data_IF_999749377931
#
_entry.id   IF_999749377931
#
_cell.length_a   1.000
_cell.length_b   1.000
_cell.length_c   1.000
_cell.angle_alpha   90.00
_cell.angle_beta   90.00
_cell.angle_gamma   90.00
#
_symmetry.space_group_name_H-M   'P 1'
#
loop_
_entity.id
_entity.type
_entity.pdbx_description
1 polymer ?
#
# COMPACT_ATOMS: atom_id res chain seq x y z
N UNK A 1 51.40 3.83 -22.23
CA UNK A 1 50.69 4.99 -22.24
C UNK A 1 48.93 4.65 -22.72
N UNK A 2 48.57 3.96 -23.49
CA UNK A 2 47.12 4.00 -23.66
C UNK A 2 46.37 3.44 -22.69
N UNK A 3 46.88 2.68 -22.00
CA UNK A 3 46.19 1.73 -21.51
C UNK A 3 45.10 2.18 -20.18
N UNK A 4 45.51 3.89 -19.60
CA UNK A 4 44.94 4.51 -18.89
C UNK A 4 43.58 4.69 -19.32
N UNK A 5 43.65 5.03 -20.55
CA UNK A 5 42.27 5.18 -20.86
C UNK A 5 40.50 3.85 -20.40
N UNK A 6 41.34 2.71 -20.66
CA UNK A 6 40.16 1.97 -20.28
C UNK A 6 39.79 1.63 -18.54
N UNK A 7 40.56 2.57 -18.10
CA UNK A 7 40.07 2.84 -16.79
C UNK A 7 38.94 4.06 -16.26
N UNK A 8 38.86 4.48 -17.40
CA UNK A 8 37.87 5.52 -17.17
C UNK A 8 36.41 4.23 -17.59
N UNK A 9 36.27 3.88 -18.67
CA UNK A 9 35.16 2.96 -18.98
C UNK A 9 34.67 1.89 -17.74
N UNK A 10 36.03 1.63 -17.05
CA UNK A 10 35.41 0.80 -15.85
C UNK A 10 34.35 1.82 -14.70
N UNK A 11 34.15 2.61 -14.64
CA UNK A 11 34.16 3.69 -13.30
C UNK A 11 32.35 4.17 -13.91
N UNK A 12 32.09 3.41 -15.04
CA UNK A 12 30.35 3.57 -15.68
C UNK A 12 29.77 2.19 -15.18
N UNK A 13 30.44 1.21 -14.88
CA UNK A 13 30.30 0.25 -14.61
C UNK A 13 29.31 0.10 -13.30
N UNK A 14 29.77 0.14 -12.29
CA UNK A 14 29.48 0.38 -10.78
C UNK A 14 27.80 1.17 -10.87
N UNK A 15 27.90 2.26 -11.85
CA UNK A 15 26.61 2.82 -12.11
C UNK A 15 25.47 2.64 -12.43
N UNK A 16 25.84 1.93 -13.88
CA UNK A 16 24.71 0.71 -14.39
C UNK A 16 24.30 -0.32 -13.55
N UNK A 17 25.51 -0.99 -12.63
CA UNK A 17 24.77 -2.21 -11.55
C UNK A 17 23.56 -1.33 -10.80
N UNK A 18 24.12 -0.64 -10.13
CA UNK A 18 23.49 0.21 -9.23
C UNK A 18 21.78 0.90 -9.47
N UNK A 19 21.73 1.14 -11.02
CA UNK A 19 20.54 1.63 -11.47
C UNK A 19 20.07 0.13 -11.72
N UNK A 20 20.54 -1.11 -11.93
CA UNK A 20 19.49 -2.38 -12.30
C UNK A 20 18.67 -2.62 -11.25
N UNK A 21 19.46 -2.09 -9.60
CA UNK A 21 18.76 -3.10 -8.35
C UNK A 21 17.69 -2.56 -8.39
N UNK A 22 17.36 -0.87 -8.54
CA UNK A 22 16.36 -0.28 -7.81
C UNK A 22 15.09 -0.69 -9.28
N UNK A 23 15.28 -1.40 -10.49
CA UNK A 23 14.19 -1.46 -11.21
C UNK A 23 13.04 -2.38 -10.46
N UNK A 24 13.17 -3.53 -9.78
CA UNK A 24 12.46 -4.27 -8.82
C UNK A 24 11.18 -3.86 -7.98
N UNK A 25 11.42 -3.05 -7.25
CA UNK A 25 11.33 -2.20 -6.36
C UNK A 25 10.11 -1.01 -7.29
N UNK A 26 10.84 -0.14 -8.05
CA UNK A 26 9.99 0.58 -8.41
C UNK A 26 9.34 -0.13 -9.89
N UNK A 27 9.07 -0.93 -9.93
CA UNK A 27 8.26 -1.90 -11.03
C UNK A 27 6.86 -2.19 -10.45
N UNK A 28 7.33 -2.51 -8.90
CA UNK A 28 5.44 -2.75 -8.17
C UNK A 28 5.04 -1.78 -7.71
N UNK A 29 5.65 -0.32 -7.17
CA UNK A 29 5.27 1.04 -7.26
C UNK A 29 4.46 0.86 -8.56
N UNK A 30 4.71 1.37 -9.61
CA UNK A 30 4.71 1.69 -10.97
C UNK A 30 2.89 1.03 -11.39
N UNK A 31 3.18 -0.34 -10.92
CA UNK A 31 1.94 -1.19 -11.40
C UNK A 31 0.58 -0.77 -10.22
N UNK A 32 0.67 -0.22 -9.08
CA UNK A 32 -0.02 0.13 -7.88
C UNK A 32 0.30 1.64 -7.23
N UNK A 33 -0.30 2.08 -8.06
CA UNK A 33 -0.18 3.86 -7.91
C UNK A 33 -0.71 3.87 -6.46
N UNK A 34 -1.76 3.67 -5.91
CA UNK A 34 -2.03 3.61 -4.48
C UNK A 34 -0.93 3.13 -3.31
N UNK A 35 0.00 2.19 -3.97
CA UNK A 35 1.12 1.58 -3.00
C UNK A 35 2.39 2.55 -3.12
N UNK A 36 2.56 2.88 -4.72
CA UNK A 36 3.50 4.31 -4.28
C UNK A 36 3.04 5.24 -3.80
N UNK A 37 1.70 6.21 -3.36
CA UNK A 37 1.44 7.55 -3.21
C UNK A 37 1.70 6.71 -1.47
N UNK A 38 1.58 5.75 -0.80
CA UNK A 38 1.58 5.18 0.59
C UNK A 38 3.41 5.32 0.50
N UNK A 39 3.61 4.40 0.02
CA UNK A 39 5.12 4.64 0.47
C UNK A 39 5.78 5.69 0.19
N UNK A 40 6.02 6.68 -0.94
CA UNK A 40 6.29 8.00 -0.97
C UNK A 40 5.62 8.95 0.17
N UNK A 41 4.40 9.66 0.44
CA UNK A 41 3.70 10.20 1.25
C UNK A 41 3.96 9.39 2.73
N UNK A 42 3.74 8.64 3.42
CA UNK A 42 3.74 8.10 4.56
C UNK A 42 5.58 7.49 4.69
N UNK A 43 6.00 7.04 3.78
CA UNK A 43 7.38 6.57 4.20
C UNK A 43 7.34 5.36 4.69
N UNK A 44 6.46 4.70 4.64
CA UNK A 44 6.35 3.49 4.46
C UNK A 44 6.65 2.01 3.93
N UNK A 45 7.36 1.08 4.39
CA UNK A 45 7.66 -0.25 3.10
C UNK A 45 6.24 -0.76 2.62
N UNK A 46 7.05 -1.09 1.19
CA UNK A 46 5.97 -1.76 0.20
C UNK A 46 5.34 -2.94 1.02
N UNK A 47 5.43 -3.65 1.55
CA UNK A 47 5.48 -4.65 2.88
C UNK A 47 4.41 -3.98 3.68
N UNK A 48 4.29 -3.02 4.53
CA UNK A 48 3.87 -2.67 5.51
C UNK A 48 2.24 -1.75 4.70
N UNK A 49 2.67 -0.77 3.32
CA UNK A 49 1.35 -0.56 2.68
C UNK A 49 0.53 -1.50 2.35
N UNK A 50 1.40 -2.63 1.28
CA UNK A 50 -0.21 -4.21 1.37
C UNK A 50 -0.39 -4.62 2.53
N UNK A 51 -0.08 -4.68 3.72
CA UNK A 51 -0.43 -5.33 4.73
C UNK A 51 -1.69 -3.93 5.29
N UNK A 52 -1.24 -2.95 5.34
CA UNK A 52 -1.97 -2.09 5.47
C UNK A 52 -3.19 -1.48 5.01
N UNK A 53 -3.34 -1.81 3.46
CA UNK A 53 -4.46 -1.89 2.52
C UNK A 53 -5.36 -3.19 2.52
N UNK A 54 -4.61 -3.98 3.03
CA UNK A 54 -5.18 -5.23 2.96
C UNK A 54 -6.02 -5.10 4.20
N UNK A 55 -5.79 -4.65 5.72
CA UNK A 55 -6.20 -4.45 7.02
C UNK A 55 -7.37 -3.36 6.82
N UNK A 56 -7.21 -2.84 5.89
CA UNK A 56 -8.56 -1.69 5.49
C UNK A 56 -9.53 -2.04 4.87
N UNK A 57 -9.14 -2.85 3.70
CA UNK A 57 -10.04 -3.76 3.02
C UNK A 57 -10.51 -5.03 3.85
N UNK A 58 -10.16 -5.40 4.61
CA UNK A 58 -10.65 -6.43 5.82
C UNK A 58 -11.69 -5.20 6.51
N UNK A 59 -11.65 -4.36 6.95
CA UNK A 59 -12.36 -3.75 7.72
C UNK A 59 -13.98 -3.20 6.92
N UNK A 60 -13.55 -2.86 5.60
CA UNK A 60 -14.67 -2.24 4.44
C UNK A 60 -15.69 -3.81 4.37
N UNK A 61 -15.10 -5.05 4.09
CA UNK A 61 -15.32 -6.05 3.96
C UNK A 61 -16.42 -6.77 5.02
N UNK A 62 -16.27 -5.91 6.86
CA UNK A 62 -17.06 -6.46 7.69
C UNK A 62 -18.24 -5.27 7.95
N UNK A 63 -18.12 -3.95 7.40
CA UNK A 63 -18.87 -3.05 7.49
C UNK A 63 -19.88 -2.96 6.22
N UNK A 64 -19.23 -3.12 5.01
CA UNK A 64 -19.86 -3.17 4.16
C UNK A 64 -21.07 -4.43 3.40
N UNK A 65 -22.39 -4.20 2.85
CA UNK A 65 -22.39 -4.96 2.35
C UNK A 65 -21.96 -5.76 1.30
N UNK A 66 -21.82 -6.73 0.71
CA UNK A 66 -20.92 -8.02 -0.48
C UNK A 66 -21.10 -7.09 -1.40
N UNK A 67 -22.09 -6.35 -1.81
CA UNK A 67 -22.02 -5.43 -3.63
C UNK A 67 -21.29 -4.40 -3.27
N UNK A 68 -21.49 -2.98 -2.87
CA UNK A 68 -20.48 -2.48 -2.35
C UNK A 68 -18.86 -3.01 -1.97
N UNK A 69 -18.57 -3.49 -0.93
CA UNK A 69 -17.15 -4.27 -1.06
C UNK A 69 -16.67 -4.40 -2.42
N UNK A 70 -17.37 -4.99 -3.21
CA UNK A 70 -16.97 -5.78 -4.31
C UNK A 70 -16.56 -4.48 -5.42
N UNK A 71 -17.36 -3.32 -5.16
CA UNK A 71 -17.12 -1.95 -6.02
C UNK A 71 -15.91 -1.55 -5.82
N UNK A 72 -15.56 -1.19 -4.29
CA UNK A 72 -14.06 -0.78 -3.93
C UNK A 72 -13.56 -2.00 -4.17
N UNK A 73 -13.41 -2.93 -4.31
CA UNK A 73 -12.36 -3.79 -4.47
C UNK A 73 -11.86 -3.91 -5.95
N UNK A 74 -12.98 -3.77 -6.80
CA UNK A 74 -12.56 -3.25 -8.28
C UNK A 74 -11.67 -2.75 -8.45
N UNK A 75 -11.71 -1.32 -7.75
CA UNK A 75 -10.70 -0.31 -7.94
C UNK A 75 -9.34 -0.49 -7.66
N UNK A 76 -9.25 -1.42 -6.48
CA UNK A 76 -7.60 -1.39 -6.05
C UNK A 76 -7.20 -2.87 -6.55
N UNK A 77 -6.51 -2.89 -7.73
CA UNK A 77 -5.53 -3.76 -8.46
C UNK A 77 -5.33 -4.95 -7.33
N UNK A 78 -5.58 -5.96 -7.21
CA UNK A 78 -5.00 -7.06 -6.66
C UNK A 78 -5.46 -6.85 -4.99
N UNK A 79 -6.20 -6.65 -4.88
CA UNK A 79 -7.50 -6.47 -3.71
C UNK A 79 -7.35 -7.55 -2.89
N UNK A 80 -7.49 -8.61 -3.34
CA UNK A 80 -7.40 -10.30 -2.70
C UNK A 80 -5.76 -10.21 -2.63
N UNK A 81 -5.28 -9.99 -3.48
CA UNK A 81 -3.77 -10.38 -2.57
C UNK A 81 -3.28 -9.45 -1.48
N UNK A 82 -3.84 -8.25 -1.37
CA UNK A 82 -3.70 -7.59 0.04
C UNK A 82 -4.50 -8.14 1.08
N UNK A 83 -5.41 -8.41 1.03
CA UNK A 83 -6.33 -9.17 2.45
C UNK A 83 -5.18 -10.32 2.52
N UNK A 84 -4.68 -10.89 1.46
CA UNK A 84 -3.71 -12.17 1.72
C UNK A 84 -2.14 -11.72 2.22
N UNK A 85 -1.60 -10.81 2.10
CA UNK A 85 -0.96 -9.81 2.50
C UNK A 85 -1.09 -9.55 4.41
N UNK A 86 -2.48 -9.22 4.11
CA UNK A 86 -2.60 -8.90 5.89
C UNK A 86 -2.76 -9.53 6.95
N UNK A 87 -3.16 -11.10 6.42
CA UNK A 87 -3.46 -12.16 7.19
C UNK A 87 -1.91 -12.75 6.99
N UNK A 88 -0.86 -12.75 6.30
CA UNK A 88 0.24 -13.55 6.17
C UNK A 88 1.28 -12.49 6.77
N UNK A 89 0.82 -11.19 7.27
CA UNK A 89 1.81 -10.29 8.13
C UNK A 89 1.41 -10.24 9.21
N UNK A 90 0.10 -11.17 9.66
CA UNK A 90 0.03 -11.24 10.84
C UNK A 90 -1.22 -9.64 11.47
N UNK A 91 -1.28 -9.04 10.75
CA UNK A 91 -1.76 -7.79 10.90
C UNK A 91 -3.31 -7.96 11.47
N UNK A 92 -3.97 -8.92 10.42
CA UNK A 92 -5.20 -9.26 10.42
C UNK A 92 -5.27 -10.66 11.26
N UNK A 93 -5.76 -11.01 12.10
CA UNK A 93 -5.95 -12.25 12.77
C UNK A 93 -7.41 -12.58 12.85
N UNK A 94 -7.78 -11.37 12.49
CA UNK A 94 -9.66 -11.85 12.89
C UNK A 94 -10.40 -10.92 11.95
N UNK A 95 -11.80 -10.94 12.16
CA UNK A 95 -12.71 -9.51 11.50
C UNK A 95 -12.17 -8.20 12.27
N UNK A 96 -11.79 -7.39 11.44
CA UNK A 96 -12.03 -6.09 12.21
C UNK A 96 -13.53 -4.84 11.95
N UNK A 97 -13.52 -4.74 13.05
CA UNK A 97 -14.75 -4.47 13.56
C UNK A 97 -15.15 -2.84 13.23
N UNK A 98 -13.79 -1.77 13.50
CA UNK A 98 -14.00 -0.92 14.20
C UNK A 98 -12.65 -0.26 13.63
N UNK A 99 -12.50 0.94 13.44
CA UNK A 99 -10.89 2.32 13.38
C UNK A 99 -10.12 1.50 14.59
N UNK A 100 -10.42 1.24 15.82
CA UNK A 100 -9.34 0.85 16.50
C UNK A 100 -9.05 -0.32 16.36
N UNK A 101 -9.41 -1.37 15.88
CA UNK A 101 -8.95 -2.59 15.21
C UNK A 101 -8.23 -2.76 14.26
N UNK A 102 -8.29 -1.76 13.04
CA UNK A 102 -7.59 -1.20 11.99
C UNK A 102 -6.07 -0.69 12.45
N UNK A 103 -6.40 0.07 13.69
CA UNK A 103 -5.15 1.24 14.05
C UNK A 103 -4.22 0.10 14.54
N UNK A 104 -4.92 -0.79 15.16
CA UNK A 104 -3.92 -2.43 15.78
C UNK A 104 -3.27 -2.73 15.23
N UNK A 105 -4.07 -3.16 13.86
CA UNK A 105 -3.43 -4.17 12.64
C UNK A 105 -2.33 -3.00 11.85
N UNK A 106 -2.46 -2.21 11.59
CA UNK A 106 -1.07 -1.11 11.36
C UNK A 106 -0.33 -1.40 11.83
N UNK A 107 -0.52 -1.21 13.50
CA UNK A 107 0.72 -1.15 14.44
C UNK A 107 1.30 -2.12 14.33
N UNK A 108 0.75 -3.57 14.43
CA UNK A 108 1.51 -4.74 14.21
C UNK A 108 1.97 -4.72 13.11
N UNK A 109 1.85 -4.13 12.03
CA UNK A 109 3.01 -3.97 10.56
C UNK A 109 4.01 -2.84 11.10
N UNK A 110 4.18 -2.83 12.22
CA UNK A 110 5.13 -1.97 12.34
C UNK A 110 5.31 -0.21 12.29
N UNK A 111 4.19 -0.02 11.77
CA UNK A 111 3.53 1.38 11.54
C UNK A 111 3.97 2.34 12.90
N UNK A 112 3.94 3.73 12.87
CA UNK A 112 3.89 4.78 14.06
C UNK A 112 2.54 5.29 14.57
N UNK A 113 2.15 5.46 15.00
CA UNK A 113 1.23 6.28 15.49
C UNK A 113 0.87 7.09 14.61
N UNK A 114 1.78 8.28 14.16
CA UNK A 114 1.35 9.72 13.24
C UNK A 114 1.00 8.64 11.72
N UNK A 115 1.81 7.89 11.55
CA UNK A 115 1.79 7.43 10.12
C UNK A 115 0.26 6.32 9.86
N UNK A 116 0.19 6.00 10.78
CA UNK A 116 -1.51 5.16 11.12
C UNK A 116 -2.56 6.06 11.16
N UNK A 117 -2.36 7.72 11.56
CA UNK A 117 -3.28 8.47 11.53
C UNK A 117 -3.73 8.91 10.12
N UNK A 118 -2.70 9.03 9.41
CA UNK A 118 -2.67 9.53 8.24
C UNK A 118 -2.64 8.64 6.93
N UNK A 119 -2.92 7.06 7.19
CA UNK A 119 -3.33 5.74 6.25
C UNK A 119 -4.73 6.15 6.11
N UNK A 120 -5.48 6.10 7.13
CA UNK A 120 -6.82 5.81 7.07
C UNK A 120 -7.24 6.61 6.24
N UNK A 121 -7.09 8.50 6.21
CA UNK A 121 -7.26 9.64 5.33
C UNK A 121 -6.87 9.28 4.02
N UNK A 122 -5.46 8.80 3.69
CA UNK A 122 -4.93 8.95 2.69
C UNK A 122 -5.55 7.55 1.98
N UNK A 123 -5.89 6.88 2.12
CA UNK A 123 -5.89 5.59 1.36
C UNK A 123 -7.51 5.87 1.02
N UNK A 124 -8.72 6.52 1.97
CA UNK A 124 -10.08 7.26 1.82
C UNK A 124 -10.08 7.74 0.55
N UNK A 125 -9.17 9.12 1.10
CA UNK A 125 -9.17 9.65 -0.12
C UNK A 125 -8.80 9.32 -1.89
N UNK A 126 -7.69 8.67 -1.76
CA UNK A 126 -7.66 8.02 -2.33
C UNK A 126 -8.69 6.92 -3.46
N UNK A 127 -9.47 6.24 -2.92
CA UNK A 127 -10.04 5.32 -3.69
C UNK A 127 -11.55 6.36 -3.16
N UNK A 128 -11.73 7.52 -2.78
CA UNK A 128 -13.06 7.91 -3.22
C UNK A 128 -12.44 8.93 -4.53
N UNK A 129 -11.25 9.27 -4.85
CA UNK A 129 -11.27 10.13 -5.94
C UNK A 129 -11.22 8.85 -7.35
N UNK A 130 -10.92 7.25 -6.79
CA UNK A 130 -11.39 6.44 -8.32
C UNK A 130 -12.50 6.03 -8.13
N UNK A 131 -13.24 6.02 -7.35
CA UNK A 131 -14.73 5.75 -7.09
C UNK A 131 -15.60 7.06 -7.52
N UNK A 132 -15.45 8.13 -7.21
CA UNK A 132 -16.68 9.08 -7.18
C UNK A 132 -17.06 8.85 -5.67
N UNK A 133 -18.04 9.74 -5.88
CA UNK A 133 -19.00 10.29 -4.41
C UNK A 133 -19.55 9.13 -4.02
N UNK A 134 -20.24 8.21 -4.71
CA UNK A 134 -20.94 7.38 -4.19
C UNK A 134 -19.84 6.08 -3.07
N UNK A 135 -18.62 5.97 -3.99
CA UNK A 135 -17.42 5.32 -2.99
C UNK A 135 -17.01 5.73 -1.93
N UNK A 136 -17.00 7.58 -2.23
CA UNK A 136 -16.47 8.37 -0.81
C UNK A 136 -17.50 8.12 0.16
N UNK A 137 -19.53 8.19 0.51
CA UNK A 137 -20.21 7.80 0.99
C UNK A 137 -20.28 6.45 1.54
N UNK A 138 -20.02 5.44 0.70
CA UNK A 138 -19.69 4.03 1.57
C UNK A 138 -18.62 3.93 2.36
N UNK A 139 -17.29 4.58 2.37
CA UNK A 139 -16.48 4.62 2.91
C UNK A 139 -16.21 5.46 4.24
N UNK A 140 -17.49 7.17 3.81
CA UNK A 140 -17.23 7.38 5.60
C UNK A 140 -18.72 6.74 5.96
N UNK A 141 -19.47 5.95 5.68
CA UNK A 141 -20.65 5.45 6.35
C UNK A 141 -19.64 3.78 7.36
N UNK A 142 -18.96 2.91 6.71
CA UNK A 142 -17.90 2.49 7.11
C UNK A 142 -16.92 2.45 8.07
N UNK A 143 -16.78 3.88 8.29
CA UNK A 143 -15.54 4.58 9.06
C UNK A 143 -16.12 5.06 10.10
N UNK A 144 -17.56 4.98 10.35
CA UNK A 144 -18.02 5.71 11.67
C UNK A 144 -18.16 4.50 11.98
#
# INVERSE_FOLDING_TARGET
>A
MQRRTLLACLGAWPLIAQAQTLPGSLTSTLKNPLLGALTSQLGVSEDQARGGVGSYLTLLQEKLAKGDFDQIASLVPGASGYLDSAKKLGAVTGPLKNLQGLNGALGKLGMNADTVSKFTPLVTEYLGKLGGPSVQSLLAGALK
#
